data_IF_094362964443
#
_entry.id   IF_094362964443
#
_cell.length_a   1.000
_cell.length_b   1.000
_cell.length_c   1.000
_cell.angle_alpha   90.00
_cell.angle_beta   90.00
_cell.angle_gamma   90.00
#
_symmetry.space_group_name_H-M   'P 1'
#
loop_
_entity.id
_entity.type
_entity.pdbx_description
1 polymer ?
#
# COMPACT_ATOMS: atom_id res chain seq x y z
N UNK A 1 10.57 -3.90 0.48
CA UNK A 1 11.49 -3.58 1.53
C UNK A 1 12.97 -4.34 1.86
N UNK A 2 14.01 -3.67 1.21
CA UNK A 2 15.79 -4.56 0.96
C UNK A 2 14.99 -4.37 2.71
N UNK A 3 16.31 -5.20 3.58
CA UNK A 3 16.60 -5.92 4.89
C UNK A 3 17.02 -4.62 5.83
N UNK A 4 17.83 -3.57 4.77
CA UNK A 4 18.13 -1.94 5.06
C UNK A 4 17.26 -0.75 4.91
N UNK A 5 15.82 -1.00 4.51
CA UNK A 5 14.67 0.28 4.70
C UNK A 5 14.81 0.84 3.35
N UNK A 6 15.94 0.29 2.42
CA UNK A 6 16.11 1.20 1.38
C UNK A 6 14.93 0.49 -0.06
N UNK A 7 14.59 1.84 -0.75
CA UNK A 7 13.31 1.53 -1.16
C UNK A 7 14.22 0.57 -2.73
N UNK A 8 13.62 -0.46 -3.13
CA UNK A 8 13.92 -1.55 -4.28
C UNK A 8 13.87 -0.82 -5.32
N UNK A 9 14.91 -0.97 -6.66
CA UNK A 9 14.29 -0.12 -7.52
C UNK A 9 14.19 -1.06 -8.78
N UNK A 10 13.76 -1.15 -9.80
CA UNK A 10 12.88 -1.68 -10.84
C UNK A 10 14.46 -1.80 -12.12
N UNK A 11 14.06 -2.55 -13.34
CA UNK A 11 15.12 -3.03 -13.99
C UNK A 11 15.61 -1.70 -14.54
N UNK A 12 15.55 -0.43 -14.43
CA UNK A 12 15.02 1.13 -15.04
C UNK A 12 15.72 1.87 -14.33
N UNK A 13 15.92 0.95 -12.67
CA UNK A 13 16.57 2.38 -11.34
C UNK A 13 15.66 2.89 -10.82
N UNK A 14 14.25 2.88 -11.54
CA UNK A 14 13.26 3.87 -10.77
C UNK A 14 12.72 2.79 -9.52
N UNK A 15 12.10 3.45 -8.54
CA UNK A 15 12.10 3.04 -6.96
C UNK A 15 10.58 2.63 -7.47
N UNK A 16 11.05 1.41 -7.20
CA UNK A 16 9.46 0.29 -7.24
C UNK A 16 8.73 0.56 -5.88
N UNK A 17 7.42 1.40 -6.54
CA UNK A 17 6.53 1.96 -5.68
C UNK A 17 5.41 0.99 -5.80
N UNK A 18 5.81 0.05 -4.70
CA UNK A 18 4.40 -0.83 -3.73
C UNK A 18 3.62 -0.18 -3.85
N UNK A 19 2.54 -0.68 -4.41
CA UNK A 19 0.89 -0.45 -4.32
C UNK A 19 0.18 -1.32 -3.08
N UNK A 20 -0.52 -0.86 -1.79
CA UNK A 20 -0.58 -1.10 -0.94
C UNK A 20 -2.02 -1.55 -0.80
N UNK A 21 -3.07 -2.05 -0.42
CA UNK A 21 -4.52 -2.59 -0.55
C UNK A 21 -5.21 -1.75 0.91
N UNK A 22 -5.41 -0.78 0.87
CA UNK A 22 -6.31 -0.29 2.10
C UNK A 22 -7.77 -0.31 2.34
N UNK A 23 -8.22 -1.03 2.77
CA UNK A 23 -9.53 -1.43 2.79
C UNK A 23 -10.39 -0.87 3.76
N UNK A 24 -11.59 -0.55 3.52
CA UNK A 24 -12.53 -0.19 4.67
C UNK A 24 -12.91 -1.45 5.85
N UNK A 25 -12.57 -0.76 7.06
CA UNK A 25 -12.76 -1.95 7.77
C UNK A 25 -13.98 -2.57 8.51
N UNK A 26 -14.84 -2.05 7.56
CA UNK A 26 -16.47 -2.06 7.50
C UNK A 26 -16.93 -2.07 6.16
N UNK A 27 -17.64 -2.53 5.77
CA UNK A 27 -17.82 -2.13 3.90
C UNK A 27 -19.51 -2.16 4.22
N UNK A 28 -20.33 -1.04 3.36
CA UNK A 28 -21.63 -0.32 2.50
C UNK A 28 -21.48 -0.56 1.57
N UNK A 29 -22.48 -0.37 1.01
CA UNK A 29 -23.11 -0.62 -0.62
C UNK A 29 -22.36 -0.04 -1.42
N UNK A 30 -21.88 1.42 -1.31
CA UNK A 30 -21.18 2.48 -1.87
C UNK A 30 -19.65 2.18 -1.76
N UNK A 31 -19.46 1.36 -0.91
CA UNK A 31 -18.16 0.81 -1.43
C UNK A 31 -18.02 -0.44 -2.50
N UNK A 32 -18.48 -1.24 -2.84
CA UNK A 32 -18.83 -2.00 -3.65
C UNK A 32 -19.21 -1.66 -5.06
N UNK A 33 -19.23 -0.05 -4.87
CA UNK A 33 -19.62 0.66 -6.57
C UNK A 33 -18.25 1.35 -6.89
N UNK A 34 -17.44 1.32 -6.18
CA UNK A 34 -16.08 1.75 -5.84
C UNK A 34 -15.12 0.76 -6.63
N UNK A 35 -14.40 0.94 -7.79
CA UNK A 35 -12.90 0.33 -8.04
C UNK A 35 -12.47 0.16 -7.32
N UNK A 36 -11.73 -1.58 -7.26
CA UNK A 36 -10.48 -1.68 -6.50
C UNK A 36 -9.46 -0.77 -6.17
N UNK A 37 -9.32 0.11 -7.61
CA UNK A 37 -8.00 0.73 -7.86
C UNK A 37 -8.16 1.75 -6.79
N UNK A 38 -9.37 2.52 -6.28
CA UNK A 38 -9.46 3.66 -5.29
C UNK A 38 -9.10 2.81 -4.05
N UNK A 39 -8.80 1.33 -3.56
CA UNK A 39 -7.96 1.24 -2.01
C UNK A 39 -6.58 0.85 -2.30
N UNK A 40 -6.01 1.34 -3.34
CA UNK A 40 -4.75 1.26 -3.52
C UNK A 40 -3.99 2.05 -3.31
N UNK A 41 -3.25 2.39 -2.08
CA UNK A 41 -2.01 3.40 -2.04
C UNK A 41 -0.88 3.00 -1.97
N UNK A 42 0.40 3.46 -1.86
CA UNK A 42 1.16 3.81 -2.90
C UNK A 42 1.98 3.78 -1.20
N UNK A 43 2.95 3.15 -1.12
CA UNK A 43 3.45 2.44 0.15
C UNK A 43 4.42 3.47 0.91
N UNK A 44 4.65 4.39 -0.04
CA UNK A 44 5.60 5.75 0.21
C UNK A 44 4.38 6.52 1.47
N UNK A 45 3.28 6.66 0.44
CA UNK A 45 2.04 7.63 1.42
C UNK A 45 1.74 6.88 2.75
N UNK A 46 1.64 6.32 3.34
CA UNK A 46 1.40 5.30 4.21
C UNK A 46 2.29 5.94 5.40
N UNK A 47 1.61 6.03 6.66
CA UNK A 47 2.51 6.62 8.00
C UNK A 47 3.01 5.27 8.17
N UNK A 48 4.27 5.82 9.30
CA UNK A 48 4.99 4.69 9.75
C UNK A 48 3.95 3.59 10.99
N UNK A 49 3.09 3.95 11.37
CA UNK A 49 1.95 3.06 12.18
C UNK A 49 0.96 2.41 11.20
N UNK A 50 0.62 2.73 10.03
CA UNK A 50 -0.25 2.21 9.26
C UNK A 50 0.82 0.82 8.75
N UNK A 51 1.80 1.35 7.99
CA UNK A 51 3.08 0.17 7.87
C UNK A 51 3.09 -0.82 8.94
N UNK A 52 3.27 -0.22 9.96
CA UNK A 52 3.50 -1.68 11.27
C UNK A 52 2.21 -2.24 11.25
N UNK A 53 1.30 -1.86 11.04
CA UNK A 53 -0.58 -2.50 11.48
C UNK A 53 -0.35 -3.58 10.31
N UNK A 54 -0.04 -2.77 8.63
CA UNK A 54 0.16 -3.57 7.42
C UNK A 54 1.03 -5.16 7.58
N UNK A 55 1.96 -4.77 8.29
CA UNK A 55 3.24 -5.74 8.93
C UNK A 55 2.84 -7.03 9.84
N UNK A 56 2.08 -6.49 10.92
CA UNK A 56 1.57 -7.40 12.00
C UNK A 56 0.27 -8.55 11.77
N UNK A 57 -0.27 -8.38 9.92
CA UNK A 57 -1.23 -9.00 9.64
C UNK A 57 -0.78 -10.46 8.55
#
# INVERSE_FOLDING_TARGET
TGEDGSARLDAAGHPVTRRVAQFPLSWSEEHFATSTDSYLTRDEALSDEERVGLAKL
#
